data_IF_986104269075
#
_entry.id   IF_986104269075
#
_cell.length_a   1.000
_cell.length_b   1.000
_cell.length_c   1.000
_cell.angle_alpha   90.00
_cell.angle_beta   90.00
_cell.angle_gamma   90.00
#
_symmetry.space_group_name_H-M   'P 1'
#
loop_
_entity.id
_entity.type
_entity.pdbx_description
1 polymer ?
#
# COMPACT_ATOMS: atom_id res chain seq x y z
N UNK A 1 -3.90 76.53 -4.92
CA UNK A 1 -3.73 75.29 -5.43
C UNK A 1 -4.42 74.22 -5.91
N UNK A 2 -3.63 73.60 -6.62
CA UNK A 2 -4.60 73.08 -8.05
C UNK A 2 -4.70 71.92 -7.74
N UNK A 3 -5.89 71.66 -8.07
CA UNK A 3 -6.47 70.06 -7.74
C UNK A 3 -6.59 69.61 -9.55
N UNK A 4 -5.30 68.65 -9.55
CA UNK A 4 -5.43 67.60 -10.77
C UNK A 4 -5.73 66.27 -10.61
N UNK A 5 -6.92 65.54 -10.99
CA UNK A 5 -8.14 64.82 -11.26
C UNK A 5 -7.32 64.14 -12.43
N UNK A 6 -6.54 62.97 -12.59
CA UNK A 6 -5.69 61.98 -13.64
C UNK A 6 -6.70 60.98 -13.40
N UNK A 7 -7.96 60.38 -14.60
CA UNK A 7 -8.51 59.42 -15.12
C UNK A 7 -7.84 58.08 -14.63
N UNK A 8 -8.10 56.83 -14.51
CA UNK A 8 -8.03 55.42 -14.97
C UNK A 8 -7.03 54.66 -16.19
N UNK A 9 -6.61 53.59 -15.30
CA UNK A 9 -6.48 52.78 -16.26
C UNK A 9 -6.81 50.88 -15.55
N UNK A 10 -7.65 50.63 -15.89
CA UNK A 10 -7.51 49.02 -15.93
C UNK A 10 -6.98 47.66 -15.15
N UNK A 11 -7.56 46.97 -14.65
CA UNK A 11 -7.68 45.57 -14.57
C UNK A 11 -6.04 44.44 -14.46
N UNK A 12 -5.90 44.08 -13.85
CA UNK A 12 -5.11 43.25 -14.07
C UNK A 12 -4.69 42.01 -12.67
N UNK A 13 -6.43 41.82 -12.41
CA UNK A 13 -6.72 40.28 -11.67
C UNK A 13 -6.24 39.06 -12.36
N UNK A 14 -5.02 38.65 -12.33
CA UNK A 14 -5.22 37.53 -12.78
C UNK A 14 -5.01 36.23 -12.23
N UNK A 15 -6.51 36.02 -12.78
CA UNK A 15 -6.84 34.75 -12.09
C UNK A 15 -6.30 33.42 -12.90
N UNK A 16 -5.44 32.68 -11.96
CA UNK A 16 -4.62 31.75 -12.09
C UNK A 16 -5.99 30.46 -12.08
N UNK A 17 -6.66 30.23 -13.27
CA UNK A 17 -7.22 28.91 -12.98
C UNK A 17 -6.90 27.52 -13.13
N UNK A 18 -6.51 27.22 -11.98
CA UNK A 18 -6.05 25.98 -11.73
C UNK A 18 -7.23 25.00 -12.54
N UNK A 19 -6.62 24.76 -14.12
CA UNK A 19 -7.09 23.55 -14.75
C UNK A 19 -6.70 22.19 -13.77
N UNK A 20 -7.75 21.50 -12.67
CA UNK A 20 -8.02 20.32 -12.57
C UNK A 20 -8.17 19.15 -13.95
N UNK A 21 -7.14 19.42 -14.89
CA UNK A 21 -7.49 18.23 -15.49
C UNK A 21 -7.81 16.81 -14.92
N UNK A 22 -8.45 16.27 -15.07
CA UNK A 22 -9.21 15.04 -14.83
C UNK A 22 -8.66 14.41 -15.46
N UNK A 23 -7.72 13.35 -15.32
CA UNK A 23 -7.36 12.50 -15.63
C UNK A 23 -8.39 11.30 -15.70
N UNK A 24 -9.15 11.48 -16.56
CA UNK A 24 -10.29 10.19 -16.69
C UNK A 24 -9.14 9.49 -17.45
N UNK A 25 -8.10 8.19 -16.44
CA UNK A 25 -7.88 6.96 -17.15
C UNK A 25 -8.80 6.16 -17.64
N UNK A 26 -9.11 6.29 -19.18
CA UNK A 26 -10.02 5.46 -20.12
C UNK A 26 -10.07 4.39 -19.18
N UNK A 27 -11.11 4.07 -19.00
CA UNK A 27 -11.23 2.41 -18.42
C UNK A 27 -11.00 2.04 -19.58
N UNK A 28 -10.06 0.59 -19.77
CA UNK A 28 -10.05 0.00 -20.48
C UNK A 28 -10.85 -0.95 -20.80
N UNK A 29 -11.83 -0.60 -21.84
CA UNK A 29 -12.94 -1.55 -21.98
C UNK A 29 -12.31 -3.12 -22.22
N UNK A 30 -13.07 -3.52 -21.33
CA UNK A 30 -12.18 -5.60 -21.37
C UNK A 30 -13.05 -6.10 -22.83
N UNK A 31 -12.68 -6.33 -23.71
CA UNK A 31 -12.85 -7.22 -24.92
C UNK A 31 -13.87 -7.82 -24.87
N UNK A 32 -15.21 -7.42 -25.53
CA UNK A 32 -15.88 -8.65 -25.54
C UNK A 32 -16.08 -10.24 -25.55
N UNK A 33 -16.30 -11.21 -24.96
CA UNK A 33 -16.02 -12.29 -25.15
C UNK A 33 -16.47 -12.65 -26.58
N UNK A 34 -15.67 -13.11 -27.42
CA UNK A 34 -15.41 -14.13 -28.89
C UNK A 34 -16.80 -15.45 -28.27
N UNK A 35 -17.10 -15.77 -29.10
CA UNK A 35 -18.15 -16.97 -28.60
C UNK A 35 -17.43 -18.19 -28.96
N UNK A 36 -16.29 -18.47 -28.50
CA UNK A 36 -15.57 -19.49 -28.31
C UNK A 36 -15.26 -19.96 -26.71
N UNK A 37 -15.38 -21.15 -26.46
CA UNK A 37 -15.47 -21.51 -25.00
C UNK A 37 -14.01 -21.51 -24.59
N UNK A 38 -13.10 -20.51 -24.26
CA UNK A 38 -12.11 -20.01 -23.71
C UNK A 38 -12.45 -20.90 -22.17
N UNK A 39 -11.82 -22.15 -21.71
CA UNK A 39 -12.16 -22.02 -19.90
C UNK A 39 -11.40 -21.04 -19.06
N UNK A 40 -10.38 -20.12 -19.78
CA UNK A 40 -10.20 -19.06 -18.49
C UNK A 40 -11.22 -17.80 -19.30
N UNK A 41 -12.88 -18.36 -18.74
CA UNK A 41 -13.46 -17.28 -17.88
C UNK A 41 -12.96 -16.53 -17.06
N UNK A 42 -12.06 -15.45 -16.75
CA UNK A 42 -11.39 -14.72 -15.95
C UNK A 42 -12.72 -14.27 -14.99
N UNK A 43 -13.24 -14.99 -13.89
CA UNK A 43 -14.52 -14.87 -12.92
C UNK A 43 -13.78 -13.17 -12.54
N UNK A 44 -14.18 -12.15 -12.94
CA UNK A 44 -13.63 -10.82 -12.71
C UNK A 44 -13.61 -10.56 -10.91
N UNK A 45 -11.94 -10.38 -11.14
CA UNK A 45 -11.30 -10.34 -9.90
C UNK A 45 -11.95 -9.34 -8.74
N UNK A 46 -12.86 -9.41 -8.21
CA UNK A 46 -13.82 -8.52 -7.28
C UNK A 46 -12.52 -7.81 -6.44
N UNK A 47 -12.06 -6.68 -6.52
CA UNK A 47 -11.25 -6.42 -5.57
C UNK A 47 -11.86 -5.04 -4.35
N UNK A 48 -11.75 -5.26 -3.26
CA UNK A 48 -12.66 -4.70 -2.04
C UNK A 48 -11.48 -3.63 -2.00
N UNK A 49 -11.65 -2.09 -2.32
CA UNK A 49 -11.04 -0.69 -1.91
C UNK A 49 -11.62 -0.64 -0.69
N UNK A 50 -10.37 0.06 -0.08
CA UNK A 50 -10.14 0.99 1.34
C UNK A 50 -9.36 2.03 1.65
N UNK A 51 -9.61 2.89 2.31
CA UNK A 51 -8.46 3.79 2.59
C UNK A 51 -8.39 4.34 3.93
N UNK A 52 -6.95 4.46 4.33
CA UNK A 52 -6.47 4.23 5.42
C UNK A 52 -6.35 5.65 5.63
N UNK A 53 -6.46 6.97 6.53
CA UNK A 53 -6.70 7.70 7.32
C UNK A 53 -5.50 8.02 8.27
N UNK A 54 -4.63 8.88 8.33
CA UNK A 54 -3.90 9.23 9.64
C UNK A 54 -3.13 10.26 9.34
N UNK A 55 -2.26 10.62 10.55
CA UNK A 55 -2.22 11.89 11.02
C UNK A 55 -0.30 12.05 11.48
N UNK A 56 0.43 12.84 11.32
CA UNK A 56 1.92 12.26 11.28
C UNK A 56 2.64 14.14 12.16
N UNK A 57 3.62 14.02 12.53
CA UNK A 57 4.40 14.99 13.08
C UNK A 57 5.76 15.54 12.13
N UNK A 58 6.21 14.78 11.25
CA UNK A 58 7.96 14.74 10.62
C UNK A 58 7.42 13.72 9.46
N UNK A 59 8.10 14.84 8.27
CA UNK A 59 8.59 13.58 7.54
C UNK A 59 9.38 12.68 7.57
N UNK A 60 10.81 13.32 8.79
CA UNK A 60 12.05 12.26 8.59
C UNK A 60 11.94 11.22 9.87
N UNK A 61 11.36 10.77 10.06
CA UNK A 61 11.07 9.81 11.52
C UNK A 61 10.06 8.76 10.62
N UNK A 62 10.50 7.70 11.16
CA UNK A 62 9.41 6.70 10.60
C UNK A 62 8.38 6.47 11.90
N UNK A 63 8.57 6.78 12.95
CA UNK A 63 8.15 7.19 13.95
C UNK A 63 7.12 7.96 14.61
N UNK A 64 6.81 9.02 13.45
CA UNK A 64 6.50 10.21 13.59
C UNK A 64 4.93 10.38 13.04
N UNK A 65 4.46 8.92 12.26
CA UNK A 65 3.28 8.90 12.27
C UNK A 65 2.52 8.13 12.95
N UNK A 66 1.40 7.87 13.29
CA UNK A 66 0.55 7.59 14.23
C UNK A 66 -0.02 5.98 13.16
N UNK A 67 0.55 5.12 13.94
CA UNK A 67 -0.36 3.51 13.24
C UNK A 67 -1.79 3.31 13.27
N UNK A 68 -2.02 3.21 12.36
CA UNK A 68 -3.74 2.09 11.89
C UNK A 68 -4.30 0.95 11.21
N UNK A 69 -5.10 0.53 12.13
CA UNK A 69 -4.91 -1.07 11.80
C UNK A 69 -6.67 -1.10 11.12
N UNK A 70 -6.47 -1.96 10.29
CA UNK A 70 -7.87 -2.54 9.35
C UNK A 70 -7.80 -3.92 9.69
N UNK A 71 -8.94 -4.75 9.69
CA UNK A 71 -9.25 -5.87 9.74
C UNK A 71 -9.92 -6.10 8.03
N UNK A 72 -8.97 -7.17 7.35
CA UNK A 72 -9.58 -7.83 6.42
C UNK A 72 -10.64 -8.18 6.17
N UNK A 73 -11.27 -8.78 4.87
CA UNK A 73 -12.15 -9.35 5.01
C UNK A 73 -13.22 -9.22 5.53
N UNK A 74 -13.98 -7.49 5.64
CA UNK A 74 -14.77 -7.34 6.12
C UNK A 74 -15.22 -7.52 7.95
N UNK A 75 -13.91 -7.87 8.49
CA UNK A 75 -13.83 -8.25 9.97
C UNK A 75 -13.65 -9.64 10.17
N UNK A 76 -13.46 -10.13 9.14
CA UNK A 76 -13.30 -11.80 9.86
C UNK A 76 -11.07 -12.13 9.51
N UNK A 77 -10.55 -11.48 8.74
CA UNK A 77 -9.57 -11.47 8.41
C UNK A 77 -8.71 -11.42 8.92
N UNK A 78 -7.68 -11.43 8.73
CA UNK A 78 -6.01 -11.14 10.09
C UNK A 78 -6.18 -9.43 9.91
N UNK A 79 -5.34 -8.79 11.02
CA UNK A 79 -5.47 -7.45 11.16
C UNK A 79 -4.13 -7.22 10.52
N UNK A 80 -4.36 -6.09 10.11
CA UNK A 80 -3.09 -5.55 9.26
C UNK A 80 -2.79 -3.71 9.39
N UNK A 81 -1.39 -3.59 10.03
CA UNK A 81 -1.35 -2.65 10.65
C UNK A 81 -0.30 -1.54 8.96
N UNK A 82 -1.00 -0.60 9.08
CA UNK A 82 -0.19 0.73 8.47
C UNK A 82 0.84 1.70 9.40
N UNK A 83 1.53 1.75 9.10
CA UNK A 83 2.36 2.45 9.65
C UNK A 83 3.70 3.46 8.77
N UNK A 84 4.66 3.56 9.75
CA UNK A 84 6.33 4.62 9.23
C UNK A 84 5.54 5.62 8.56
N UNK A 85 6.26 6.35 7.88
CA UNK A 85 6.19 7.88 6.76
C UNK A 85 4.86 7.42 6.13
N UNK A 86 4.49 8.73 6.14
CA UNK A 86 2.55 8.73 5.21
C UNK A 86 2.00 6.97 5.09
N UNK A 87 2.33 6.53 6.51
CA UNK A 87 1.55 4.85 6.39
C UNK A 87 1.94 4.37 5.70
N UNK A 88 3.42 4.24 4.92
CA UNK A 88 3.48 3.66 3.54
C UNK A 88 4.08 2.38 3.50
N UNK A 89 4.03 1.58 5.13
CA UNK A 89 4.86 0.48 5.75
C UNK A 89 3.80 -0.03 6.23
N UNK A 90 3.93 -1.57 6.07
CA UNK A 90 2.43 -2.43 6.31
C UNK A 90 3.34 -3.33 7.12
N UNK A 91 2.34 -4.48 8.07
CA UNK A 91 2.35 -5.64 8.68
C UNK A 91 1.01 -5.98 9.05
N UNK A 92 1.35 -7.73 8.82
CA UNK A 92 0.35 -8.43 9.61
C UNK A 92 0.28 -8.51 10.87
N UNK A 93 -0.52 -8.49 12.31
CA UNK A 93 -0.36 -8.27 13.41
C UNK A 93 -0.91 -9.01 14.16
N UNK A 94 -1.65 -9.94 13.44
CA UNK A 94 -2.37 -11.28 14.17
C UNK A 94 -1.55 -12.63 13.47
N UNK A 95 -1.50 -13.39 14.51
CA UNK A 95 -0.27 -14.53 14.53
C UNK A 95 -0.55 -15.04 13.67
N UNK A 96 0.66 -16.10 13.08
CA UNK A 96 0.65 -17.13 11.80
C UNK A 96 0.54 -16.17 10.72
N UNK A 97 0.43 -15.33 10.75
CA UNK A 97 0.19 -14.49 9.13
C UNK A 97 1.74 -13.70 8.90
N UNK A 98 2.14 -13.97 7.45
CA UNK A 98 3.44 -13.48 7.05
C UNK A 98 2.94 -12.74 5.84
N UNK A 99 4.39 -12.05 5.50
CA UNK A 99 3.97 -11.01 4.58
C UNK A 99 5.19 -10.84 3.53
N UNK A 100 4.56 -10.83 2.35
CA UNK A 100 5.52 -10.89 1.58
C UNK A 100 5.47 -9.78 0.04
N UNK A 101 6.02 -9.84 -1.29
CA UNK A 101 5.88 -9.35 -2.03
C UNK A 101 5.40 -9.89 -3.54
N UNK A 102 4.98 -9.53 -4.32
CA UNK A 102 4.60 -10.37 -6.18
C UNK A 102 4.76 -9.23 -6.74
N UNK A 103 5.23 -9.67 -8.26
CA UNK A 103 4.42 -8.65 -9.34
C UNK A 103 3.15 -8.32 -9.29
N UNK A 104 2.69 -7.21 -9.96
CA UNK A 104 0.91 -6.99 -9.95
C UNK A 104 0.78 -7.40 -10.64
N UNK A 105 0.89 -7.85 -12.14
CA UNK A 105 0.21 -8.99 -13.16
C UNK A 105 -0.40 -9.55 -12.39
N UNK A 106 -0.10 -10.25 -11.58
CA UNK A 106 -0.51 -11.49 -10.80
C UNK A 106 -1.51 -11.30 -9.76
N UNK A 107 -2.23 -10.04 -9.52
CA UNK A 107 -3.53 -9.74 -8.51
C UNK A 107 -4.45 -10.33 -8.67
N UNK A 108 -4.57 -11.16 -9.62
CA UNK A 108 -5.86 -11.63 -10.30
C UNK A 108 -5.81 -13.32 -9.92
N UNK A 109 -4.84 -13.50 -10.01
CA UNK A 109 -4.26 -14.52 -10.02
C UNK A 109 -5.00 -15.70 -8.78
N UNK A 110 -5.15 -17.10 -9.03
CA UNK A 110 -4.90 -18.03 -7.61
C UNK A 110 -3.85 -18.70 -6.57
N UNK A 111 -3.86 -19.15 -5.40
CA UNK A 111 -3.00 -19.29 -4.63
C UNK A 111 -2.40 -20.50 -4.98
N UNK A 112 -2.15 -21.22 -5.69
CA UNK A 112 -1.88 -22.44 -6.52
C UNK A 112 -0.74 -21.79 -7.96
N UNK A 113 -1.35 -20.31 -8.24
CA UNK A 113 0.12 -19.53 -8.98
C UNK A 113 1.11 -18.92 -7.93
N UNK A 114 0.20 -17.73 -7.38
CA UNK A 114 0.78 -16.93 -6.30
C UNK A 114 1.95 -17.28 -5.60
N UNK A 115 1.36 -18.38 -5.18
CA UNK A 115 2.71 -19.26 -3.95
C UNK A 115 3.99 -19.61 -4.60
N UNK A 116 4.26 -19.46 -5.59
CA UNK A 116 5.87 -19.57 -6.14
C UNK A 116 6.02 -18.58 -6.25
N UNK A 117 5.85 -17.17 -6.64
CA UNK A 117 5.98 -15.63 -6.70
C UNK A 117 5.97 -14.84 -5.86
N UNK A 118 5.40 -15.33 -4.48
CA UNK A 118 6.03 -14.39 -3.37
C UNK A 118 7.35 -14.07 -3.29
N UNK A 119 8.12 -13.24 -3.45
CA UNK A 119 9.03 -13.04 -2.43
C UNK A 119 9.11 -12.66 -0.90
N UNK A 120 9.50 -13.57 -0.02
CA UNK A 120 9.26 -13.74 1.19
C UNK A 120 9.76 -12.70 1.90
N UNK A 121 9.09 -12.35 3.17
CA UNK A 121 9.50 -11.20 4.36
C UNK A 121 10.28 -11.60 5.29
N UNK A 122 11.43 -12.93 5.18
CA UNK A 122 11.71 -13.39 6.09
C UNK A 122 12.62 -12.60 7.14
N UNK A 123 13.09 -12.04 7.58
CA UNK A 123 13.36 -10.94 8.38
C UNK A 123 12.42 -10.92 10.05
N UNK A 124 12.80 -11.83 10.98
CA UNK A 124 12.14 -12.11 12.29
C UNK A 124 10.69 -12.16 12.43
N UNK A 125 10.41 -13.35 11.41
CA UNK A 125 8.85 -13.50 11.30
C UNK A 125 8.33 -14.33 12.83
N UNK A 126 7.58 -13.60 13.31
CA UNK A 126 7.16 -13.56 14.57
C UNK A 126 7.58 -13.16 15.41
N UNK A 127 8.16 -12.02 15.70
CA UNK A 127 8.41 -11.17 16.91
C UNK A 127 7.09 -9.77 16.67
N UNK A 128 6.20 -10.01 17.67
CA UNK A 128 5.10 -8.58 17.64
C UNK A 128 6.71 -7.81 17.99
N UNK A 129 6.59 -5.79 17.16
CA UNK A 129 7.32 -5.19 17.67
C UNK A 129 7.95 -4.66 19.06
N UNK A 130 9.17 -5.42 19.38
CA UNK A 130 9.48 -4.44 20.78
C UNK A 130 9.40 -3.02 20.91
N UNK A 131 9.45 -2.66 21.64
CA UNK A 131 8.84 -0.68 21.89
C UNK A 131 9.98 0.00 21.71
N UNK A 132 11.26 -0.53 21.43
CA UNK A 132 11.72 0.04 21.64
C UNK A 132 13.03 0.51 20.31
N UNK A 133 13.10 -0.73 19.26
CA UNK A 133 14.17 -0.17 18.27
C UNK A 133 12.39 -0.71 17.10
N UNK A 134 13.16 0.68 16.44
CA UNK A 134 12.25 0.69 14.98
C UNK A 134 11.51 -0.93 14.06
N UNK A 135 10.23 -1.02 14.12
CA UNK A 135 10.30 -2.52 13.56
C UNK A 135 10.37 -2.82 12.22
N UNK A 136 10.94 -2.72 12.32
CA UNK A 136 11.79 -3.44 10.73
C UNK A 136 11.52 -4.73 10.69
N UNK A 137 10.99 -5.76 10.68
CA UNK A 137 10.68 -7.08 11.68
C UNK A 137 9.19 -7.19 10.91
N UNK A 138 9.23 -8.25 9.85
CA UNK A 138 7.72 -8.77 9.29
C UNK A 138 6.84 -7.20 9.21
N UNK A 139 7.72 -5.98 8.19
CA UNK A 139 6.43 -5.06 8.13
C UNK A 139 7.53 -5.00 6.10
N UNK A 140 6.78 -4.86 5.02
CA UNK A 140 6.88 -4.03 3.78
C UNK A 140 6.69 -2.79 3.80
N UNK A 141 7.39 -1.78 3.31
CA UNK A 141 7.13 -0.75 2.71
C UNK A 141 8.10 -0.45 1.93
N UNK A 142 9.07 0.93 1.82
CA UNK A 142 10.05 1.12 0.83
C UNK A 142 10.69 0.14 0.55
N UNK A 143 11.17 -0.54 -0.85
CA UNK A 143 12.06 -1.39 -1.63
C UNK A 143 13.49 -0.75 -1.32
N UNK A 144 14.51 -1.05 -0.04
CA UNK A 144 15.65 -0.66 0.45
C UNK A 144 15.40 0.28 2.02
N UNK A 145 16.42 1.65 1.86
CA UNK A 145 16.85 2.26 3.29
C UNK A 145 15.64 3.36 2.87
N UNK A 146 15.13 3.22 4.16
CA UNK A 146 14.40 4.63 5.00
C UNK A 146 15.30 5.44 6.00
N UNK A 147 15.69 7.04 5.79
CA UNK A 147 15.87 7.43 7.14
C UNK A 147 17.45 6.31 7.57
N UNK A 148 18.19 6.23 6.67
CA UNK A 148 19.49 5.54 7.58
C UNK A 148 19.07 4.00 8.01
N UNK A 149 17.88 3.47 7.81
CA UNK A 149 17.57 1.89 8.05
C UNK A 149 16.84 0.85 6.46
N UNK A 150 17.75 0.20 6.79
CA UNK A 150 17.52 -0.82 6.05
C UNK A 150 16.64 -1.95 5.91
N UNK A 151 14.82 -1.57 5.37
CA UNK A 151 14.12 -2.51 5.77
C UNK A 151 14.27 -3.88 4.69
N UNK A 152 14.63 -3.59 3.90
CA UNK A 152 15.27 -4.94 2.78
C UNK A 152 14.02 -5.31 2.25
N UNK A 153 13.22 -5.90 1.99
CA UNK A 153 11.92 -6.47 0.87
C UNK A 153 10.98 -5.07 1.24
N UNK A 154 10.67 -4.81 0.33
CA UNK A 154 9.30 -3.66 -0.05
C UNK A 154 8.52 -3.57 -1.12
N UNK A 155 7.60 -2.95 -1.18
CA UNK A 155 6.66 -2.95 -2.68
C UNK A 155 6.57 -1.43 -3.21
N UNK A 156 7.43 -0.26 -2.68
CA UNK A 156 7.68 0.87 -3.46
C UNK A 156 8.73 1.67 -3.34
N UNK A 157 8.96 2.49 -4.25
CA UNK A 157 10.35 3.28 -3.71
C UNK A 157 10.15 4.88 -4.24
N UNK A 158 10.90 5.40 -3.96
CA UNK A 158 11.35 7.14 -3.87
C UNK A 158 11.32 7.51 -5.34
N UNK A 159 10.47 8.24 -6.31
CA UNK A 159 11.40 8.57 -7.67
C UNK A 159 10.80 10.25 -7.00
N UNK A 160 11.79 11.20 -6.60
CA UNK A 160 11.91 12.50 -6.93
C UNK A 160 10.95 12.93 -5.71
N UNK A 161 10.98 11.76 -4.39
CA UNK A 161 10.64 12.00 -3.35
C UNK A 161 8.11 11.54 -3.32
N UNK A 162 8.47 11.35 -4.46
CA UNK A 162 7.22 10.36 -5.08
C UNK A 162 7.03 8.69 -4.23
N UNK A 163 6.45 8.42 -3.47
CA UNK A 163 5.85 6.94 -3.38
C UNK A 163 5.92 6.40 -5.01
N UNK A 164 6.33 6.04 -5.58
CA UNK A 164 6.10 4.99 -6.96
C UNK A 164 5.52 3.61 -6.62
N UNK A 165 4.84 2.87 -6.68
CA UNK A 165 4.30 1.25 -6.01
C UNK A 165 4.84 0.35 -7.45
N UNK A 166 5.65 -0.39 -6.98
CA UNK A 166 6.30 -1.37 -8.05
C UNK A 166 5.78 -3.00 -8.14
N UNK A 167 4.83 -3.77 -6.75
CA UNK A 167 4.51 -4.80 -6.38
C UNK A 167 3.42 -4.80 -5.78
N UNK A 168 2.74 -5.48 -5.60
CA UNK A 168 1.41 -6.17 -4.65
C UNK A 168 2.42 -6.72 -3.35
N UNK A 169 1.61 -6.61 -2.77
CA UNK A 169 1.89 -6.97 -1.49
C UNK A 169 0.57 -7.93 -0.80
N UNK A 170 1.43 -9.25 -0.61
CA UNK A 170 0.40 -10.35 0.07
C UNK A 170 0.63 -11.16 1.19
N UNK A 171 0.17 -11.48 1.90
CA UNK A 171 -0.29 -11.83 3.29
C UNK A 171 -0.88 -13.45 3.26
N UNK A 172 -0.45 -14.40 3.73
CA UNK A 172 -0.84 -15.59 3.97
C UNK A 172 -0.92 -16.28 5.16
N UNK A 173 -1.61 -17.25 5.73
CA UNK A 173 -1.73 -18.10 6.87
C UNK A 173 -0.64 -19.18 6.48
N UNK A 174 0.36 -19.36 7.66
CA UNK A 174 0.49 -20.27 8.03
C UNK A 174 0.55 -21.09 9.14
N UNK A 175 -0.28 -22.42 9.07
CA UNK A 175 -0.70 -23.40 10.35
C UNK A 175 0.02 -23.90 10.93
N UNK A 176 1.63 -23.95 10.21
CA UNK A 176 2.26 -24.67 10.74
C UNK A 176 3.41 -23.84 11.57
N UNK A 177 2.95 -22.16 11.94
CA UNK A 177 3.94 -21.19 12.44
C UNK A 177 4.10 -21.84 13.88
N UNK A 178 5.25 -22.49 14.18
CA UNK A 178 5.94 -23.21 15.67
C UNK A 178 6.47 -22.30 16.45
N UNK A 179 6.99 -21.12 16.22
CA UNK A 179 7.87 -20.09 16.99
C UNK A 179 7.57 -18.74 16.44
N UNK A 180 8.22 -17.81 17.10
CA UNK A 180 8.44 -16.33 16.89
C UNK A 180 9.34 -16.18 15.69
N UNK A 181 10.50 -17.18 15.29
CA UNK A 181 11.19 -17.37 13.87
C UNK A 181 11.28 -18.03 13.32
N UNK A 182 9.78 -18.82 12.64
CA UNK A 182 10.12 -19.82 12.04
C UNK A 182 9.37 -19.10 10.51
N UNK A 183 10.31 -19.77 9.47
CA UNK A 183 10.58 -18.73 8.45
C UNK A 183 9.11 -19.73 7.46
N UNK A 184 8.12 -19.41 6.81
CA UNK A 184 6.82 -20.12 5.64
C UNK A 184 7.57 -19.54 4.60
N UNK A 185 7.61 -20.61 3.92
CA UNK A 185 7.75 -21.16 2.53
C UNK A 185 6.64 -21.79 1.93
N UNK A 186 5.86 -20.11 0.99
CA UNK A 186 4.48 -20.89 0.24
C UNK A 186 4.60 -21.31 -0.48
N UNK A 187 5.23 -21.86 -1.45
CA UNK A 187 5.25 -22.87 -1.95
C UNK A 187 5.35 -24.40 -1.86
N UNK A 188 5.67 -24.39 -0.37
CA UNK A 188 5.97 -25.56 0.05
C UNK A 188 4.69 -25.90 0.63
N UNK A 189 3.72 -25.09 0.86
CA UNK A 189 2.01 -25.08 2.00
C UNK A 189 1.34 -25.92 1.32
N UNK A 190 1.14 -27.17 1.83
CA UNK A 190 0.12 -28.24 1.38
C UNK A 190 -2.07 -27.49 1.77
N UNK A 191 -2.54 -27.77 0.17
CA UNK A 191 -3.68 -26.73 0.24
C UNK A 191 -4.11 -25.51 -0.19
N UNK A 192 -4.93 -25.00 0.59
CA UNK A 192 -5.45 -23.57 0.03
C UNK A 192 -5.10 -22.52 1.11
N UNK A 193 -4.64 -21.79 1.37
CA UNK A 193 -4.28 -21.18 2.57
C UNK A 193 -5.03 -20.08 2.95
N UNK A 194 -5.62 -19.88 4.05
CA UNK A 194 -6.19 -18.02 4.05
C UNK A 194 -4.96 -17.25 3.75
N UNK A 195 -5.22 -16.49 2.47
CA UNK A 195 -4.36 -15.60 2.15
C UNK A 195 -5.15 -14.22 0.90
N UNK A 196 -4.20 -13.12 0.86
CA UNK A 196 -5.02 -12.02 0.82
C UNK A 196 -3.58 -11.21 0.10
N UNK A 197 -4.33 -10.82 -0.95
CA UNK A 197 -3.31 -9.32 -2.16
C UNK A 197 -3.68 -8.15 -2.12
N UNK A 198 -2.81 -7.34 -1.53
CA UNK A 198 -3.36 -5.82 -1.47
C UNK A 198 -2.82 -5.06 -2.47
N UNK A 199 -3.23 -4.02 -3.46
CA UNK A 199 -2.64 -3.23 -4.92
C UNK A 199 -2.56 -2.18 -3.92
N UNK A 200 -1.84 -1.96 -3.29
CA UNK A 200 -1.54 0.02 -3.70
C UNK A 200 -1.85 0.82 -4.43
N UNK A 201 -2.92 1.78 -4.40
CA UNK A 201 -2.56 2.32 -5.28
C UNK A 201 -2.41 4.07 -5.62
N UNK A 202 -2.79 4.44 -4.48
CA UNK A 202 -1.84 5.73 -3.98
C UNK A 202 -1.21 5.73 -3.12
N UNK A 203 -0.85 7.00 -2.75
CA UNK A 203 -0.52 7.86 -1.35
C UNK A 203 -1.45 8.84 -1.48
N UNK A 204 -1.66 9.84 -0.35
CA UNK A 204 -2.11 10.87 -0.73
C UNK A 204 -1.84 12.20 0.41
N UNK A 205 -0.62 12.59 0.18
CA UNK A 205 -0.15 13.03 1.38
C UNK A 205 -0.45 15.12 1.47
N UNK A 206 -0.69 15.38 2.72
CA UNK A 206 -1.11 16.65 3.09
C UNK A 206 -1.13 17.53 4.28
N UNK A 207 -1.68 18.26 4.47
CA UNK A 207 -1.44 19.22 6.25
C UNK A 207 -0.36 20.34 5.90
N UNK A 208 -0.16 20.47 6.98
CA UNK A 208 0.76 21.45 7.32
C UNK A 208 2.20 21.31 8.16
N UNK A 209 3.29 21.80 8.14
CA UNK A 209 4.38 21.71 8.96
C UNK A 209 3.82 21.52 10.42
N UNK A 210 4.10 20.79 10.62
CA UNK A 210 4.11 19.62 12.31
C UNK A 210 2.69 19.38 13.01
N UNK A 211 1.87 19.23 11.65
CA UNK A 211 0.28 18.90 11.74
C UNK A 211 0.03 17.80 10.31
N UNK A 212 0.67 17.05 9.79
CA UNK A 212 0.88 16.67 8.80
C UNK A 212 -0.74 15.25 8.67
N UNK A 213 -0.80 15.29 7.09
CA UNK A 213 -2.27 14.38 7.39
C UNK A 213 -1.77 13.42 5.99
N UNK A 214 -2.41 11.82 5.80
CA UNK A 214 -1.82 11.06 4.75
C UNK A 214 -3.35 10.35 4.73
N UNK A 215 -3.01 9.82 3.50
CA UNK A 215 -4.65 8.78 2.60
C UNK A 215 -3.51 7.65 2.32
N UNK A 216 -3.80 6.10 2.20
CA UNK A 216 -3.19 5.46 1.67
C UNK A 216 -4.33 4.61 1.12
N UNK A 217 -4.61 4.56 -0.15
CA UNK A 217 -5.56 3.70 -0.92
C UNK A 217 -5.42 2.55 -1.61
N UNK A 218 -5.88 1.40 -0.91
CA UNK A 218 -5.70 -0.10 -1.84
C UNK A 218 -6.77 -0.73 -1.70
N UNK A 219 -6.85 -1.77 -2.78
CA UNK A 219 -7.69 -2.61 -2.97
C UNK A 219 -7.21 -3.79 -2.43
N UNK A 220 -7.97 -4.73 -2.18
CA UNK A 220 -7.62 -6.23 -1.27
C UNK A 220 -8.44 -6.98 -2.10
N UNK A 221 -8.33 -8.35 -1.94
CA UNK A 221 -9.05 -9.44 -2.18
C UNK A 221 -8.57 -10.74 -1.23
N UNK A 222 -9.12 -11.66 -0.74
CA UNK A 222 -9.00 -13.39 -0.59
C UNK A 222 -8.78 -13.79 -1.49
N UNK A 223 -7.79 -14.95 -1.66
CA UNK A 223 -7.76 -16.00 -2.58
C UNK A 223 -7.52 -17.34 -1.93
#
# INVERSE_FOLDING_TARGET
>A
MKITISSSLLTGVTAITLLLGACSKKADSIATPGTGTDPRAVTACTLKDTVVNSTGTSFSYYTAWAPKTVTLAGGTGPVVQWEGYSNSFVRPVTGGFYIGTMAAADTCSAWSVVKNKITVKNANLGVAPDTTGYSKYNVVGVNGTFSGVNFGLGYYHYVTGVPTVDSVIVIWKDSHSTSSSYVSVPSALTGTPEAYIINVRSFAVGGTSGAYTDAVSYAYKKI
#
